data_IF_907703757969
#
_entry.id   IF_907703757969
#
_cell.length_a   1.000
_cell.length_b   1.000
_cell.length_c   1.000
_cell.angle_alpha   90.00
_cell.angle_beta   90.00
_cell.angle_gamma   90.00
#
_symmetry.space_group_name_H-M   'P 1'
#
loop_
_entity.id
_entity.type
_entity.pdbx_description
1 polymer ?
#
# COMPACT_ATOMS: atom_id res chain seq x y z
N UNK A 1 -10.75 -26.24 -7.05
CA UNK A 1 -10.49 -24.93 -7.71
C UNK A 1 -11.19 -24.06 -6.79
N UNK A 2 -10.19 -23.25 -5.87
CA UNK A 2 -10.42 -22.08 -5.00
C UNK A 2 -9.34 -21.28 -5.58
N UNK A 3 -9.83 -20.33 -6.66
CA UNK A 3 -9.68 -19.68 -7.24
C UNK A 3 -10.44 -18.60 -6.30
N UNK A 4 -9.83 -18.06 -4.97
CA UNK A 4 -10.80 -17.21 -4.09
C UNK A 4 -10.00 -15.90 -3.77
N UNK A 5 -10.31 -15.03 -4.60
CA UNK A 5 -10.78 -13.73 -3.41
C UNK A 5 -9.70 -12.63 -3.26
N UNK A 6 -8.80 -12.44 -3.92
CA UNK A 6 -7.73 -11.33 -3.77
C UNK A 6 -7.34 -10.19 -4.74
N UNK A 7 -7.76 -10.45 -5.95
CA UNK A 7 -7.64 -9.80 -7.06
C UNK A 7 -8.04 -8.12 -6.90
N UNK A 8 -7.23 -7.05 -7.49
CA UNK A 8 -7.98 -5.83 -7.20
C UNK A 8 -9.62 -5.39 -7.47
N UNK A 9 -10.13 -6.18 -8.40
CA UNK A 9 -11.05 -5.97 -9.04
C UNK A 9 -11.77 -6.94 -7.82
N UNK A 10 -11.97 -7.41 -7.50
CA UNK A 10 -12.39 -8.26 -6.13
C UNK A 10 -12.81 -7.31 -4.73
N UNK A 11 -11.99 -6.86 -4.83
CA UNK A 11 -11.96 -5.47 -3.42
C UNK A 11 -12.68 -4.79 -4.17
N UNK A 12 -12.68 -4.33 -5.42
CA UNK A 12 -13.38 -3.33 -5.79
C UNK A 12 -15.15 -3.57 -5.88
N UNK A 13 -15.02 -5.08 -5.83
CA UNK A 13 -16.48 -5.51 -5.87
C UNK A 13 -17.46 -5.71 -4.60
N UNK A 14 -16.56 -6.08 -3.60
CA UNK A 14 -16.46 -5.80 -2.47
C UNK A 14 -16.79 -4.51 -2.02
N UNK A 15 -16.38 -3.66 -2.37
CA UNK A 15 -16.72 -2.07 -1.86
C UNK A 15 -17.82 -1.82 -2.57
N UNK A 16 -18.41 -1.81 -3.47
CA UNK A 16 -19.84 -1.86 -4.39
C UNK A 16 -21.01 -2.52 -3.05
N UNK A 17 -20.57 -3.93 -2.82
CA UNK A 17 -21.20 -4.41 -2.14
C UNK A 17 -21.40 -3.75 -0.20
N UNK A 18 -20.37 -3.36 -0.36
CA UNK A 18 -20.59 -2.59 1.55
C UNK A 18 -21.38 -1.42 1.08
N UNK A 19 -21.68 -0.69 -0.04
CA UNK A 19 -22.10 0.11 -0.48
C UNK A 19 -21.55 1.69 -0.57
N UNK A 20 -19.60 1.53 -0.85
CA UNK A 20 -18.83 2.47 -0.67
C UNK A 20 -18.92 3.36 -2.42
N UNK A 21 -18.92 2.36 -3.23
CA UNK A 21 -19.11 3.00 -4.78
C UNK A 21 -20.89 2.72 -4.83
N UNK A 22 -21.11 3.73 -5.93
CA UNK A 22 -21.91 3.12 -6.88
C UNK A 22 -22.15 1.65 -7.77
N UNK A 23 -23.18 1.14 -8.02
CA UNK A 23 -23.26 -0.26 -8.94
C UNK A 23 -22.69 0.18 -10.12
N UNK A 24 -21.82 -0.84 -10.80
CA UNK A 24 -21.38 -0.78 -12.79
C UNK A 24 -22.80 -0.11 -13.52
N UNK A 25 -22.15 0.81 -14.40
CA UNK A 25 -23.14 0.59 -15.42
C UNK A 25 -23.75 -0.53 -15.95
N UNK A 26 -24.84 -1.12 -16.48
CA UNK A 26 -25.33 -2.31 -17.16
C UNK A 26 -24.14 -2.56 -18.15
N UNK A 27 -23.62 -1.49 -18.99
CA UNK A 27 -23.08 -1.77 -20.12
C UNK A 27 -21.61 -2.97 -19.64
N UNK A 28 -21.44 -2.45 -18.42
CA UNK A 28 -20.09 -2.70 -17.85
C UNK A 28 -19.99 -4.17 -16.78
N UNK A 29 -21.31 -4.97 -16.60
CA UNK A 29 -21.50 -5.80 -15.62
C UNK A 29 -21.34 -7.35 -17.17
N UNK A 30 -20.58 -8.04 -16.48
CA UNK A 30 -20.15 -9.10 -17.14
C UNK A 30 -18.85 -9.68 -17.54
N UNK A 31 -18.85 -10.83 -17.73
CA UNK A 31 -17.50 -11.25 -18.05
C UNK A 31 -16.82 -10.64 -19.05
N UNK A 32 -17.40 -10.32 -19.94
CA UNK A 32 -16.83 -9.65 -21.34
C UNK A 32 -16.26 -7.89 -20.97
N UNK A 33 -16.69 -7.19 -20.08
CA UNK A 33 -16.56 -6.18 -19.77
C UNK A 33 -14.70 -6.05 -19.82
N UNK A 34 -14.47 -4.82 -19.81
CA UNK A 34 -12.73 -4.41 -19.84
C UNK A 34 -12.80 -4.09 -18.75
N UNK A 35 -11.68 -5.16 -17.83
CA UNK A 35 -11.39 -4.96 -16.17
C UNK A 35 -10.89 -3.39 -15.95
N UNK A 36 -10.37 -2.67 -16.99
CA UNK A 36 -9.65 -1.33 -16.39
C UNK A 36 -10.72 -0.58 -16.90
N UNK A 37 -11.60 -0.60 -17.38
CA UNK A 37 -13.39 0.11 -17.66
C UNK A 37 -13.82 0.24 -16.29
N UNK A 38 -13.68 -1.31 -15.77
CA UNK A 38 -14.34 -1.73 -14.51
C UNK A 38 -14.08 -0.88 -13.15
N UNK A 39 -12.81 -1.08 -13.31
CA UNK A 39 -11.66 -0.02 -12.34
C UNK A 39 -11.92 1.41 -12.60
N UNK A 40 -11.74 1.70 -13.18
CA UNK A 40 -12.10 3.04 -13.62
C UNK A 40 -13.67 3.74 -13.08
N UNK A 41 -14.84 2.84 -13.76
CA UNK A 41 -16.09 3.48 -13.32
C UNK A 41 -16.31 3.42 -11.84
N UNK A 42 -14.95 2.84 -10.85
CA UNK A 42 -15.48 2.36 -9.50
C UNK A 42 -14.58 3.63 -8.85
N UNK A 43 -15.78 4.86 -8.71
CA UNK A 43 -15.09 6.45 -7.77
C UNK A 43 -15.66 6.02 -6.53
N UNK A 44 -14.96 6.20 -5.31
CA UNK A 44 -15.47 6.07 -3.91
C UNK A 44 -15.47 7.61 -3.32
N UNK A 45 -15.93 7.67 -2.47
CA UNK A 45 -15.64 9.12 -1.62
C UNK A 45 -14.40 8.74 0.08
N UNK A 46 -13.76 9.67 0.09
CA UNK A 46 -12.74 8.89 0.77
C UNK A 46 -13.12 8.55 2.02
N UNK A 47 -13.01 7.37 2.48
CA UNK A 47 -13.26 6.63 4.12
C UNK A 47 -11.56 6.85 4.67
N UNK A 48 -11.47 8.05 5.62
CA UNK A 48 -10.67 8.67 6.49
C UNK A 48 -10.36 6.96 7.35
N UNK A 49 -11.15 6.65 7.74
CA UNK A 49 -10.85 6.26 9.35
C UNK A 49 -10.37 4.68 8.79
N UNK A 50 -10.82 4.12 7.52
CA UNK A 50 -10.35 2.34 6.76
C UNK A 50 -8.89 3.16 6.29
N UNK A 51 -8.57 3.80 5.48
CA UNK A 51 -7.60 4.33 4.96
C UNK A 51 -5.96 4.28 6.12
N UNK A 52 -6.92 4.95 7.01
CA UNK A 52 -6.12 4.85 8.10
C UNK A 52 -5.44 3.84 8.86
N UNK A 53 -6.03 2.81 9.35
CA UNK A 53 -6.73 1.49 9.72
C UNK A 53 -5.39 0.36 8.30
N UNK A 54 -5.70 0.24 7.48
CA UNK A 54 -4.74 0.00 6.58
C UNK A 54 -3.38 0.13 6.41
N UNK A 55 -3.13 1.84 6.58
CA UNK A 55 -1.69 2.43 6.94
C UNK A 55 -1.48 1.92 7.92
N UNK A 56 -1.86 2.06 9.10
CA UNK A 56 -1.20 1.52 10.24
C UNK A 56 -0.65 0.07 10.10
N UNK A 57 -2.33 -0.81 9.85
CA UNK A 57 -2.14 -2.58 9.53
C UNK A 57 -0.75 -3.12 9.18
N UNK A 58 -0.89 -2.22 7.85
CA UNK A 58 -0.03 -2.90 6.62
C UNK A 58 1.35 -1.93 5.97
N UNK A 59 1.32 -0.91 5.54
CA UNK A 59 2.74 -0.69 5.20
C UNK A 59 3.49 -0.32 6.38
N UNK A 60 3.25 0.33 7.41
CA UNK A 60 3.85 0.66 8.87
C UNK A 60 4.13 -0.58 9.50
N UNK A 61 3.14 -1.83 9.69
CA UNK A 61 3.32 -2.64 9.97
C UNK A 61 4.38 -3.48 9.57
N UNK A 62 4.13 -3.64 8.02
CA UNK A 62 5.01 -4.68 7.14
C UNK A 62 7.05 -3.76 7.34
N UNK A 63 7.00 -2.51 7.64
CA UNK A 63 8.08 -1.56 7.64
C UNK A 63 8.61 -2.30 9.12
N UNK A 64 7.65 -2.50 9.81
CA UNK A 64 8.75 -2.90 11.05
C UNK A 64 9.10 -3.94 11.50
N UNK A 65 8.73 -4.88 10.59
CA UNK A 65 8.71 -6.43 10.66
C UNK A 65 10.24 -6.83 9.64
N UNK A 66 10.43 -5.75 8.32
CA UNK A 66 11.78 -5.62 7.68
C UNK A 66 12.33 -5.67 8.54
N UNK A 67 13.63 -6.28 8.06
CA UNK A 67 15.18 -6.37 8.65
C UNK A 67 15.77 -4.92 7.59
N UNK A 68 16.31 -3.72 8.17
CA UNK A 68 16.86 -2.74 7.25
C UNK A 68 18.25 -2.28 8.21
N UNK A 69 18.76 -3.98 8.47
CA UNK A 69 20.13 -3.67 9.28
C UNK A 69 20.82 -2.34 10.09
N UNK A 70 20.22 -1.49 9.96
CA UNK A 70 20.19 -0.49 11.39
C UNK A 70 18.66 -0.09 11.86
N UNK A 71 18.66 0.03 12.94
CA UNK A 71 17.49 0.16 13.40
C UNK A 71 16.94 2.07 12.88
N UNK A 72 18.22 2.93 12.30
CA UNK A 72 18.19 4.32 11.72
C UNK A 72 17.39 4.36 10.74
N UNK A 73 17.99 3.26 10.28
CA UNK A 73 17.55 3.01 8.54
C UNK A 73 15.95 2.56 8.76
N UNK A 74 14.97 2.16 9.66
CA UNK A 74 14.13 1.80 9.22
C UNK A 74 13.14 3.33 9.10
N UNK A 75 12.46 3.07 8.68
CA UNK A 75 11.76 4.73 7.83
C UNK A 75 10.51 4.49 9.25
N UNK A 76 10.21 3.63 9.66
CA UNK A 76 9.11 3.79 10.35
C UNK A 76 9.36 4.57 11.89
N UNK A 77 10.89 4.30 11.78
CA UNK A 77 11.29 4.72 13.00
C UNK A 77 12.24 6.28 12.84
N UNK A 78 11.91 7.07 11.87
CA UNK A 78 12.79 8.25 11.38
C UNK A 78 11.69 9.34 11.60
N UNK A 79 12.23 10.73 12.12
CA UNK A 79 11.39 11.45 11.98
C UNK A 79 10.80 12.47 10.37
N UNK A 80 11.29 11.62 9.56
CA UNK A 80 10.45 12.08 7.98
C UNK A 80 9.74 10.80 8.27
N UNK A 81 9.62 10.06 8.23
CA UNK A 81 8.44 8.75 8.38
C UNK A 81 7.45 9.25 9.03
N UNK A 82 7.13 9.77 10.15
CA UNK A 82 6.30 10.45 11.40
C UNK A 82 5.82 11.43 10.58
N UNK A 83 6.48 12.39 9.77
CA UNK A 83 6.18 13.58 9.16
C UNK A 83 5.18 13.36 7.85
N UNK A 84 5.78 12.27 7.11
CA UNK A 84 5.01 11.35 5.71
C UNK A 84 4.04 11.29 6.25
N UNK A 85 3.42 10.35 7.34
CA UNK A 85 2.42 10.02 7.97
C UNK A 85 1.32 11.13 8.13
N UNK A 86 1.65 12.05 9.55
CA UNK A 86 0.86 13.36 9.28
C UNK A 86 0.52 13.79 8.28
N UNK A 87 1.35 13.72 7.10
CA UNK A 87 0.75 14.80 5.91
C UNK A 87 0.08 13.66 5.25
N UNK A 88 0.07 12.30 4.89
CA UNK A 88 -0.86 12.15 4.52
C UNK A 88 -2.17 11.88 4.97
N UNK A 89 -2.26 11.68 6.69
CA UNK A 89 -3.06 11.93 7.43
C UNK A 89 -4.15 12.91 7.04
N UNK A 90 -3.37 14.50 7.46
CA UNK A 90 -3.83 15.80 6.76
C UNK A 90 -4.77 16.19 5.45
N UNK A 91 -3.89 15.30 4.67
CA UNK A 91 -4.34 15.58 2.89
C UNK A 91 -5.77 14.64 2.86
N UNK A 92 -5.64 13.32 3.42
CA UNK A 92 -7.16 12.61 3.63
C UNK A 92 -8.52 13.28 4.19
N UNK A 93 -7.73 14.02 5.28
CA UNK A 93 -8.81 14.57 5.93
C UNK A 93 -9.47 15.86 5.11
N UNK A 94 -8.54 16.64 4.22
CA UNK A 94 -8.63 17.73 3.85
C UNK A 94 -9.45 16.85 2.42
N UNK A 95 -9.27 16.04 1.69
CA UNK A 95 -10.00 15.29 0.90
C UNK A 95 -11.56 15.20 1.56
N UNK A 96 -11.33 14.04 2.73
CA UNK A 96 -12.71 13.76 2.78
C UNK A 96 -13.53 14.84 3.20
N UNK A 97 -13.17 16.21 3.48
CA UNK A 97 -14.11 17.33 3.62
C UNK A 97 -14.38 17.73 2.58
N UNK A 98 -13.68 17.71 1.43
CA UNK A 98 -14.32 18.20 0.01
C UNK A 98 -15.36 17.31 -0.14
N UNK A 99 -15.50 16.16 0.05
CA UNK A 99 -16.44 15.53 -0.33
C UNK A 99 -16.37 14.73 -2.07
N UNK A 100 -15.24 15.04 -2.67
CA UNK A 100 -14.59 14.50 -3.41
C UNK A 100 -15.04 12.76 -4.23
N UNK A 101 -15.52 12.63 -5.21
CA UNK A 101 -15.26 11.51 -5.51
C UNK A 101 -13.84 11.25 -6.46
N UNK A 102 -13.14 9.93 -5.98
CA UNK A 102 -11.97 9.88 -6.67
C UNK A 102 -11.74 8.30 -7.32
N UNK A 103 -11.25 8.17 -8.14
CA UNK A 103 -10.57 6.52 -8.81
C UNK A 103 -9.57 6.31 -7.95
N UNK A 104 -9.46 4.83 -8.10
CA UNK A 104 -7.85 4.53 -6.70
C UNK A 104 -6.89 5.30 -7.50
N UNK A 105 -6.28 5.23 -9.16
CA UNK A 105 -5.31 5.45 -9.84
C UNK A 105 -5.25 6.97 -9.48
N UNK A 106 -6.16 7.78 -9.72
CA UNK A 106 -6.34 9.03 -9.38
C UNK A 106 -5.68 9.32 -8.05
N UNK A 107 -6.09 8.58 -6.78
CA UNK A 107 -6.02 8.96 -5.67
C UNK A 107 -4.18 8.10 -5.21
N UNK A 108 -3.87 7.01 -5.75
CA UNK A 108 -2.76 7.17 -6.03
C UNK A 108 -1.29 7.71 -6.38
N UNK A 109 -2.12 8.29 -7.29
CA UNK A 109 -1.00 9.57 -7.88
C UNK A 109 -1.06 10.41 -7.06
N UNK A 110 -1.88 11.07 -6.77
CA UNK A 110 -1.97 12.50 -5.66
C UNK A 110 -1.21 12.10 -4.65
N UNK A 111 -1.68 10.83 -3.96
CA UNK A 111 -0.95 10.58 -2.82
C UNK A 111 0.59 10.47 -2.76
N UNK A 112 1.12 10.22 -3.57
CA UNK A 112 2.53 9.99 -4.44
C UNK A 112 3.14 11.14 -4.19
N UNK A 113 2.41 12.01 -5.12
CA UNK A 113 3.02 13.39 -5.31
C UNK A 113 3.00 14.42 -3.92
N UNK A 114 2.01 14.13 -3.15
CA UNK A 114 1.74 14.63 -1.53
C UNK A 114 2.79 14.20 -0.89
N UNK A 115 3.36 12.67 -1.28
CA UNK A 115 4.71 12.30 -0.50
C UNK A 115 5.76 12.72 -0.69
N UNK A 116 5.66 12.75 -2.00
CA UNK A 116 7.11 13.53 -2.55
C UNK A 116 7.53 14.77 -1.84
N UNK A 117 6.31 15.83 -1.71
CA UNK A 117 6.55 17.06 -0.90
C UNK A 117 6.44 17.27 0.22
N UNK A 118 6.24 15.88 1.19
CA UNK A 118 6.26 16.18 2.49
C UNK A 118 7.49 16.13 2.95
N UNK A 119 8.78 15.48 2.28
CA UNK A 119 9.83 15.45 2.81
C UNK A 119 10.97 15.34 1.65
N UNK A 120 11.34 16.80 1.52
CA UNK A 120 12.36 17.59 1.18
C UNK A 120 13.73 17.41 1.92
N UNK A 121 14.91 16.81 1.21
CA UNK A 121 16.13 17.03 1.53
C UNK A 121 16.49 18.33 1.53
N UNK A 122 16.68 18.74 2.96
CA UNK A 122 16.76 20.43 2.90
C UNK A 122 19.00 20.32 2.36
N UNK A 123 19.12 20.84 1.41
CA UNK A 123 20.33 21.17 0.68
C UNK A 123 20.85 22.47 1.27
N UNK A 124 21.79 22.03 2.20
CA UNK A 124 22.85 22.92 2.72
C UNK A 124 23.65 23.72 1.87
N UNK A 125 23.33 25.08 1.92
CA UNK A 125 23.86 26.15 1.17
C UNK A 125 25.30 26.26 0.86
N UNK A 126 25.56 26.37 2.37
CA UNK A 126 27.33 26.05 2.37
C UNK A 126 27.96 24.98 1.91
N UNK A 127 28.47 24.62 0.74
CA UNK A 127 29.29 23.30 0.83
C UNK A 127 30.49 23.13 1.72
N UNK A 128 30.79 23.84 2.76
CA UNK A 128 31.46 23.60 4.30
C UNK A 128 30.88 22.69 5.04
N UNK A 129 29.85 23.11 5.09
CA UNK A 129 28.38 22.81 6.70
C UNK A 129 28.10 21.30 5.63
N UNK A 130 28.04 20.90 4.62
CA UNK A 130 27.76 19.69 3.88
C UNK A 130 28.67 18.12 4.74
N UNK A 131 28.16 18.15 6.18
CA UNK A 131 28.26 16.93 6.87
C UNK A 131 28.17 15.71 5.88
N UNK A 132 28.17 16.08 4.72
CA UNK A 132 27.24 14.77 3.86
C UNK A 132 26.00 15.24 3.05
N UNK A 133 25.73 14.92 1.97
CA UNK A 133 24.50 15.22 1.22
C UNK A 133 23.33 15.28 2.33
N UNK A 134 22.24 15.51 2.63
CA UNK A 134 21.17 15.00 3.09
C UNK A 134 20.61 13.69 2.02
N UNK A 135 21.13 12.47 2.74
CA UNK A 135 20.56 11.50 1.99
C UNK A 135 19.42 10.98 3.05
N UNK A 136 18.34 10.80 2.30
CA UNK A 136 17.13 10.07 3.24
C UNK A 136 17.94 8.61 3.33
N UNK A 137 17.34 7.78 4.09
CA UNK A 137 17.53 6.61 4.85
C UNK A 137 17.42 5.91 3.16
N UNK A 138 18.39 4.36 3.39
CA UNK A 138 18.65 3.53 2.00
C UNK A 138 17.11 3.11 2.35
N UNK A 139 16.03 3.24 0.69
CA UNK A 139 14.91 2.68 0.24
C UNK A 139 13.75 3.66 1.08
N UNK A 140 14.16 4.46 1.46
CA UNK A 140 13.24 5.55 2.16
C UNK A 140 11.94 5.64 1.22
N UNK A 141 12.63 6.09 -0.69
CA UNK A 141 11.58 6.08 -1.07
C UNK A 141 10.76 5.32 -1.88
N UNK A 142 11.08 4.10 -1.60
CA UNK A 142 10.29 2.92 -1.81
C UNK A 142 9.29 2.82 -0.99
N UNK A 143 9.79 2.89 0.52
CA UNK A 143 8.68 3.21 1.59
C UNK A 143 7.78 3.69 1.60
N UNK A 144 8.10 5.29 1.37
CA UNK A 144 7.28 6.64 0.81
C UNK A 144 5.95 6.09 -0.34
N UNK A 145 6.61 5.39 -1.39
CA UNK A 145 5.15 5.26 -2.41
C UNK A 145 4.90 3.83 -1.99
N UNK A 146 5.12 3.01 -1.43
CA UNK A 146 4.49 2.27 -0.88
C UNK A 146 3.96 2.65 0.47
N UNK A 147 3.80 3.26 1.18
CA UNK A 147 2.96 4.00 2.30
C UNK A 147 1.80 4.81 1.13
N UNK A 148 2.37 5.35 0.58
CA UNK A 148 1.29 6.28 -0.42
C UNK A 148 0.13 5.36 -1.08
N UNK A 149 0.78 4.18 -1.67
CA UNK A 149 -0.60 3.66 -2.54
C UNK A 149 -1.32 2.38 -1.61
N UNK A 150 -0.63 1.90 -0.43
CA UNK A 150 -1.30 1.23 0.44
C UNK A 150 -2.44 2.16 0.72
N UNK A 151 -2.03 3.69 1.46
CA UNK A 151 -2.98 4.37 1.95
C UNK A 151 -3.95 4.93 1.05
N UNK A 152 -3.84 5.24 -0.02
CA UNK A 152 -4.84 5.33 -1.58
C UNK A 152 -5.87 3.84 -1.63
N UNK A 153 -5.23 2.65 -1.36
CA UNK A 153 -6.18 1.57 -1.38
C UNK A 153 -7.00 1.53 -0.15
N UNK A 154 -6.39 1.51 0.96
CA UNK A 154 -7.51 1.42 2.07
C UNK A 154 -8.56 2.14 2.22
N UNK A 155 -8.41 3.75 1.32
CA UNK A 155 -9.79 4.50 0.96
C UNK A 155 -10.86 3.86 0.31
N UNK A 156 -10.47 2.25 -0.57
CA UNK A 156 -11.32 1.79 -1.43
C UNK A 156 -11.60 0.28 -1.10
N UNK A 157 -11.16 -0.41 0.26
CA UNK A 157 -11.53 -1.35 1.08
C UNK A 157 -12.37 -1.02 2.00
N UNK A 158 -13.40 -1.64 1.38
CA UNK A 158 -14.64 -2.11 2.40
C UNK A 158 -14.79 -2.96 3.18
N UNK A 159 -15.36 -3.19 4.48
CA UNK A 159 -15.17 -4.06 5.53
C UNK A 159 -15.08 -5.16 4.63
N UNK A 160 -15.90 -6.18 4.15
CA UNK A 160 -15.63 -7.15 3.46
C UNK A 160 -14.34 -7.33 2.56
N UNK A 161 -14.33 -6.67 1.89
CA UNK A 161 -12.70 -6.51 1.26
C UNK A 161 -11.55 -6.39 1.81
N UNK A 162 -11.75 -5.86 3.13
CA UNK A 162 -10.35 -5.60 4.11
C UNK A 162 -10.05 -7.09 4.81
N UNK A 163 -11.15 -8.03 4.97
CA UNK A 163 -11.41 -8.88 5.71
C UNK A 163 -10.15 -9.86 5.91
N UNK A 164 -9.88 -10.22 4.37
CA UNK A 164 -8.88 -11.07 4.42
C UNK A 164 -7.20 -10.54 4.73
N UNK A 165 -7.21 -9.43 4.03
CA UNK A 165 -5.83 -8.77 4.40
C UNK A 165 -5.65 -8.20 5.90
N UNK A 166 -6.50 -8.10 6.80
CA UNK A 166 -6.64 -7.80 8.04
C UNK A 166 -6.40 -9.06 8.92
N UNK A 167 -7.18 -10.25 8.48
CA UNK A 167 -7.02 -11.85 9.00
C UNK A 167 -5.06 -12.28 8.82
N UNK A 168 -4.95 -11.52 7.37
CA UNK A 168 -3.51 -12.06 7.10
C UNK A 168 -2.16 -11.38 7.96
N UNK A 169 -2.61 -10.04 8.29
CA UNK A 169 -1.35 -9.32 9.16
C UNK A 169 -2.01 -9.49 10.80
N UNK A 170 -3.20 -10.06 11.02
CA UNK A 170 -3.47 -10.84 12.62
C UNK A 170 -2.77 -11.94 12.90
N UNK A 171 -2.01 -12.98 11.86
CA UNK A 171 -1.80 -13.85 11.57
C UNK A 171 -0.47 -13.72 11.81
N UNK A 172 0.32 -13.14 10.84
CA UNK A 172 1.76 -12.48 10.79
C UNK A 172 2.23 -12.20 12.26
N UNK A 173 0.73 -11.12 12.60
CA UNK A 173 1.51 -10.75 14.30
C UNK A 173 1.47 -12.01 15.56
N UNK A 174 0.70 -12.58 15.31
CA UNK A 174 0.70 -14.00 16.15
C UNK A 174 1.85 -14.74 16.05
N UNK A 175 2.23 -14.95 15.12
CA UNK A 175 3.58 -15.79 14.59
C UNK A 175 4.92 -15.36 14.67
N UNK A 176 4.71 -14.23 14.90
CA UNK A 176 6.09 -13.42 14.60
C UNK A 176 7.28 -13.95 14.53
N UNK A 177 7.68 -14.93 15.92
CA UNK A 177 8.95 -15.71 16.27
C UNK A 177 9.06 -17.14 15.10
N UNK A 178 8.06 -17.55 14.78
CA UNK A 178 7.80 -18.55 13.27
C UNK A 178 8.62 -18.11 12.37
N UNK A 179 8.43 -16.87 11.70
CA UNK A 179 9.13 -16.40 10.54
C UNK A 179 8.98 -17.10 9.56
N UNK A 180 7.89 -17.68 9.18
CA UNK A 180 7.27 -18.77 7.92
C UNK A 180 7.27 -17.24 6.59
N UNK A 181 7.25 -16.03 7.05
CA UNK A 181 7.02 -15.34 5.83
C UNK A 181 8.60 -14.64 5.57
N UNK A 182 9.60 -14.32 6.58
CA UNK A 182 10.91 -14.75 5.65
C UNK A 182 11.62 -15.54 4.90
N UNK A 183 11.33 -16.29 4.46
CA UNK A 183 11.50 -17.69 3.33
C UNK A 183 10.61 -16.49 2.26
N UNK A 184 9.30 -16.09 2.28
CA UNK A 184 9.21 -15.19 0.96
C UNK A 184 9.71 -13.66 1.18
N UNK A 185 10.42 -13.13 2.05
CA UNK A 185 10.98 -12.23 2.37
C UNK A 185 12.41 -12.19 1.36
N UNK A 186 13.25 -13.32 1.60
CA UNK A 186 14.79 -13.98 0.72
C UNK A 186 14.50 -13.15 -0.40
N UNK A 187 13.13 -14.41 -1.25
CA UNK A 187 12.14 -14.36 -2.80
C UNK A 187 12.92 -12.78 -3.27
N UNK A 188 11.74 -11.70 -2.86
CA UNK A 188 11.25 -10.77 -2.70
C UNK A 188 12.38 -9.58 -3.35
N UNK A 189 13.52 -9.58 -2.23
CA UNK A 189 14.65 -8.71 -2.80
C UNK A 189 15.41 -9.20 -3.16
N UNK A 190 15.96 -10.33 -3.62
CA UNK A 190 16.40 -11.10 -4.67
C UNK A 190 15.67 -10.65 -6.18
N UNK A 191 14.56 -10.56 -6.07
CA UNK A 191 13.70 -10.09 -7.65
C UNK A 191 13.99 -8.76 -7.93
N UNK A 192 13.60 -7.90 -7.15
CA UNK A 192 13.78 -6.22 -7.27
C UNK A 192 15.67 -5.62 -7.61
N UNK A 193 15.94 -6.29 -6.66
CA UNK A 193 17.34 -6.30 -7.34
C UNK A 193 17.78 -7.18 -8.66
N UNK A 194 17.11 -7.33 -9.17
CA UNK A 194 17.15 -8.22 -10.77
C UNK A 194 16.25 -8.06 -11.41
N UNK A 195 15.40 -7.20 -11.41
CA UNK A 195 14.76 -6.90 -12.60
C UNK A 195 14.48 -4.90 -12.48
N UNK A 196 14.56 -4.54 -13.84
CA UNK A 196 14.95 -3.13 -14.74
C UNK A 196 13.91 -2.28 -13.97
N UNK A 197 14.67 -1.02 -13.30
CA UNK A 197 14.05 -0.21 -11.88
C UNK A 197 12.77 0.22 -12.54
N UNK A 198 11.78 -0.19 -12.98
CA UNK A 198 10.48 0.35 -13.01
C UNK A 198 9.69 -0.56 -12.99
N UNK A 199 9.04 -1.71 -12.08
CA UNK A 199 7.99 -2.02 -11.53
C UNK A 199 7.47 -1.82 -10.41
N UNK A 200 6.62 -0.69 -9.94
CA UNK A 200 5.92 0.07 -8.99
C UNK A 200 5.30 -1.20 -8.39
N UNK A 201 5.42 -1.12 -7.33
CA UNK A 201 4.87 -2.07 -6.19
C UNK A 201 3.29 -2.60 -6.33
N UNK A 202 2.87 -3.02 -7.08
CA UNK A 202 1.56 -3.62 -7.49
C UNK A 202 0.65 -4.16 -6.35
N UNK A 203 0.02 -4.03 -6.28
CA UNK A 203 -1.74 -4.67 -5.73
C UNK A 203 -0.77 -6.30 -5.20
N UNK A 204 0.06 -7.08 -6.55
CA UNK A 204 0.82 -8.07 -6.45
C UNK A 204 1.39 -8.30 -5.98
N UNK A 205 2.11 -7.26 -4.49
CA UNK A 205 3.01 -7.96 -3.11
C UNK A 205 2.29 -8.63 -2.29
N UNK A 206 1.16 -8.47 -1.82
CA UNK A 206 0.60 -8.59 -1.00
C UNK A 206 -0.28 -10.10 -1.37
N UNK A 207 -0.95 -9.92 -2.49
CA UNK A 207 -1.52 -11.18 -3.48
C UNK A 207 -0.29 -11.83 -3.59
N UNK A 208 1.02 -11.73 -4.02
CA UNK A 208 1.61 -12.56 -4.04
C UNK A 208 2.41 -13.26 -3.20
N UNK A 209 2.65 -12.13 -1.61
CA UNK A 209 2.44 -13.13 -0.22
C UNK A 209 1.64 -14.09 -0.10
N UNK A 210 0.34 -13.76 -0.18
CA UNK A 210 -0.52 -14.76 0.52
C UNK A 210 -0.71 -16.01 -0.76
N UNK A 211 -0.36 -15.60 -2.24
CA UNK A 211 -0.76 -16.71 -3.09
C UNK A 211 0.64 -17.11 -3.12
N UNK A 212 1.71 -17.35 -2.83
CA UNK A 212 3.22 -18.28 -2.53
C UNK A 212 2.81 -19.04 -1.03
N UNK A 213 1.79 -18.19 -0.05
CA UNK A 213 1.60 -18.94 1.15
C UNK A 213 0.67 -20.25 0.91
N UNK A 214 -0.20 -20.03 0.02
CA UNK A 214 -1.32 -20.91 -0.40
C UNK A 214 -0.57 -21.99 -1.21
N UNK A 215 0.11 -21.38 -2.39
CA UNK A 215 0.66 -22.72 -3.63
C UNK A 215 1.90 -23.51 -2.46
N UNK A 216 2.49 -23.05 -1.57
CA UNK A 216 3.30 -23.96 -0.46
C UNK A 216 2.55 -24.83 0.29
N UNK A 217 1.65 -24.55 0.51
CA UNK A 217 0.53 -25.15 1.52
C UNK A 217 -0.07 -26.32 0.44
N UNK A 218 -0.58 -26.06 -0.53
CA UNK A 218 -1.28 -26.92 -1.25
C UNK A 218 -0.56 -28.13 -2.01
N UNK A 219 1.04 -27.91 -1.98
CA UNK A 219 1.51 -29.12 -2.39
C UNK A 219 2.76 -30.16 -1.75
N UNK A 220 2.18 -30.12 -0.44
CA UNK A 220 2.27 -30.76 0.48
C UNK A 220 0.58 -31.38 0.92
#
# INVERSE_FOLDING_TARGET
MQELVTSWPVMLWAAEGDGWCSALPARLEGEKADPNEVVWARVVSIHLQDAIMVMEALPVFIAVLLDWGYSLDNPVQTAEGDVLKARLVAELEDLARSGRKVHTDELVAHLREVGRQAVRPVGVGDVRERLGSPVLPSEFEVYRDFLCEWTARGCFMGPTGRKEVLLFMERMRKEEKAGWWKEVRECWFDRVHRSDGSRLLSPFTLLWLYELYHSYHSSK
#
